data_IF_885476158779
#
_entry.id   IF_885476158779
#
_cell.length_a   1.000
_cell.length_b   1.000
_cell.length_c   1.000
_cell.angle_alpha   90.00
_cell.angle_beta   90.00
_cell.angle_gamma   90.00
#
_symmetry.space_group_name_H-M   'P 1'
#
loop_
_entity.id
_entity.type
_entity.pdbx_description
1 polymer ?
#
# COMPACT_ATOMS: atom_id res chain seq x y z
N UNK A 1 6.49 -1.44 17.36
CA UNK A 1 5.72 -2.39 16.00
C UNK A 1 4.55 -1.52 15.50
N UNK A 2 4.47 -0.30 16.31
CA UNK A 2 3.06 0.93 16.29
C UNK A 2 3.85 1.75 14.96
N UNK A 3 5.21 2.04 15.61
CA UNK A 3 5.24 3.01 14.56
C UNK A 3 5.82 2.58 12.96
N UNK A 4 5.77 1.76 13.01
CA UNK A 4 5.90 1.11 11.05
C UNK A 4 4.50 1.21 10.64
N UNK A 5 3.54 1.27 11.10
CA UNK A 5 2.26 1.43 10.40
C UNK A 5 1.99 2.88 10.35
N UNK A 6 2.21 3.63 11.34
CA UNK A 6 2.16 4.84 11.59
C UNK A 6 2.95 5.69 9.74
N UNK A 7 4.32 5.03 9.78
CA UNK A 7 5.30 5.27 8.91
C UNK A 7 5.08 5.21 7.16
N UNK A 8 3.85 3.83 7.34
CA UNK A 8 3.14 3.80 5.89
C UNK A 8 2.31 4.55 5.14
N UNK A 9 1.35 5.10 6.77
CA UNK A 9 0.52 5.95 6.52
C UNK A 9 0.92 7.33 6.21
N UNK A 10 2.24 7.88 6.87
CA UNK A 10 2.94 8.97 6.45
C UNK A 10 3.73 9.21 5.11
N UNK A 11 3.96 7.69 4.95
CA UNK A 11 4.87 7.68 3.65
C UNK A 11 5.89 8.00 3.86
N UNK A 12 6.53 7.29 5.22
CA UNK A 12 8.06 7.30 5.53
C UNK A 12 8.76 6.45 5.24
N UNK A 13 9.67 6.38 4.83
CA UNK A 13 11.24 5.23 4.76
C UNK A 13 9.75 4.09 3.55
N UNK A 14 10.81 3.05 4.11
CA UNK A 14 10.27 1.93 3.44
C UNK A 14 9.81 0.29 4.27
N UNK A 15 9.04 -0.59 3.82
CA UNK A 15 8.33 -1.67 4.52
C UNK A 15 8.56 -2.70 3.86
N UNK A 16 9.02 -3.87 4.51
CA UNK A 16 8.30 -5.21 4.24
C UNK A 16 6.87 -5.62 4.31
N UNK A 17 6.96 -6.70 2.86
CA UNK A 17 5.94 -7.85 3.26
C UNK A 17 4.79 -7.97 4.54
N UNK A 18 5.79 -8.30 5.48
CA UNK A 18 4.96 -8.78 6.77
C UNK A 18 4.21 -7.35 7.40
N UNK A 19 5.59 -6.05 7.17
CA UNK A 19 4.56 -4.74 7.62
C UNK A 19 3.48 -4.53 6.49
N UNK A 20 3.81 -4.35 5.19
CA UNK A 20 2.23 -4.37 4.22
C UNK A 20 1.41 -5.40 4.80
N UNK A 21 1.38 -6.23 5.07
CA UNK A 21 0.51 -7.17 5.60
C UNK A 21 -0.59 -7.16 6.51
N UNK A 22 0.41 -6.65 7.75
CA UNK A 22 0.03 -5.84 8.51
C UNK A 22 -0.81 -4.92 8.88
N UNK A 23 -0.60 -3.13 7.63
CA UNK A 23 -0.85 -2.51 7.41
C UNK A 23 -2.54 -2.81 6.86
N UNK A 24 -2.49 -4.06 5.64
CA UNK A 24 -3.90 -3.73 4.97
C UNK A 24 -4.67 -4.88 5.65
N UNK A 25 -4.04 -5.57 6.86
CA UNK A 25 -5.03 -6.90 7.32
C UNK A 25 -4.77 -8.30 6.47
N UNK A 26 -4.16 -8.47 6.20
CA UNK A 26 -4.18 -9.68 5.62
C UNK A 26 -3.27 -10.49 5.10
N UNK A 27 -3.02 -11.60 4.30
CA UNK A 27 -1.34 -12.48 4.35
C UNK A 27 -0.25 -11.96 3.54
N UNK A 28 0.93 -12.38 3.85
CA UNK A 28 2.39 -12.13 2.87
C UNK A 28 1.61 -12.27 1.39
N UNK A 29 1.45 -13.94 0.78
CA UNK A 29 0.98 -14.00 0.01
C UNK A 29 -0.36 -12.99 -1.20
N UNK A 30 -1.13 -12.42 -0.48
CA UNK A 30 -1.87 -11.64 -0.53
C UNK A 30 -1.45 -10.40 -1.37
N UNK A 31 -0.10 -9.79 -0.57
CA UNK A 31 0.02 -8.88 -1.33
C UNK A 31 1.25 -9.27 -2.06
N UNK A 32 2.30 -9.93 -2.65
CA UNK A 32 2.58 -10.84 -3.86
C UNK A 32 2.07 -10.66 -4.69
N UNK A 33 0.50 -11.63 -4.77
CA UNK A 33 -0.40 -11.64 -5.50
C UNK A 33 -1.32 -10.35 -5.88
N UNK A 34 -1.50 -9.51 -5.18
CA UNK A 34 -1.93 -8.01 -5.83
C UNK A 34 -0.76 -7.57 -6.54
N UNK A 35 0.70 -7.24 -6.13
CA UNK A 35 1.87 -7.08 -6.71
C UNK A 35 1.49 -7.71 -8.41
N UNK A 36 1.54 -8.89 -8.57
CA UNK A 36 1.49 -9.56 -9.70
C UNK A 36 -0.01 -9.19 -10.44
N UNK A 37 -0.81 -8.95 -10.04
CA UNK A 37 -2.14 -8.26 -10.54
C UNK A 37 -2.00 -6.81 -11.00
N UNK A 38 -1.24 -6.15 -10.43
CA UNK A 38 -0.72 -4.57 -10.55
C UNK A 38 -1.90 -4.13 -9.99
N UNK A 39 -2.01 -4.45 -8.58
CA UNK A 39 -3.17 -3.74 -7.71
C UNK A 39 -2.56 -3.13 -6.42
N UNK A 40 -1.13 -3.11 -6.56
CA UNK A 40 -0.28 -2.71 -5.53
C UNK A 40 1.19 -2.24 -6.28
N UNK A 41 1.46 -1.09 -5.68
CA UNK A 41 3.32 -0.42 -6.18
C UNK A 41 3.87 -1.69 -6.26
N UNK A 42 4.84 -1.83 -7.06
CA UNK A 42 6.30 -2.67 -7.65
C UNK A 42 7.01 -2.46 -6.02
N UNK A 43 7.54 -3.46 -5.72
CA UNK A 43 8.59 -2.98 -4.77
C UNK A 43 9.99 -2.87 -5.51
N UNK A 44 11.06 -2.40 -4.65
CA UNK A 44 12.10 -2.11 -5.70
C UNK A 44 12.93 -2.63 -4.38
N UNK A 45 14.95 -2.67 -5.44
CA UNK A 45 15.65 -3.50 -4.73
C UNK A 45 16.64 -2.47 -3.91
N UNK A 46 16.78 -2.61 -2.68
CA UNK A 46 17.31 -1.38 -2.09
C UNK A 46 19.30 -1.95 -2.29
N UNK A 47 19.02 -3.63 -1.84
CA UNK A 47 19.96 -4.23 -2.10
C UNK A 47 20.28 -5.65 -3.06
N UNK A 48 21.13 -6.14 -3.52
CA UNK A 48 20.91 -6.99 -4.08
C UNK A 48 19.73 -8.66 -3.72
N UNK A 49 19.86 -8.24 -2.04
CA UNK A 49 19.17 -9.83 -1.48
C UNK A 49 18.40 -8.84 -0.46
N UNK A 50 17.57 -7.90 -0.68
CA UNK A 50 16.67 -7.01 -0.30
C UNK A 50 16.01 -5.92 -1.09
N UNK A 51 14.57 -6.49 -1.35
CA UNK A 51 13.23 -5.56 -1.93
C UNK A 51 12.51 -4.72 -0.94
N UNK A 52 11.97 -3.85 -0.78
CA UNK A 52 11.19 -3.34 0.07
C UNK A 52 10.17 -2.33 -1.00
N UNK A 53 8.90 -2.03 -0.46
CA UNK A 53 8.19 -1.04 -0.51
C UNK A 53 8.51 0.18 -0.25
N UNK A 54 8.47 1.30 -1.09
CA UNK A 54 8.64 2.88 -1.23
C UNK A 54 6.87 3.23 0.08
N UNK A 55 7.09 3.65 1.17
CA UNK A 55 6.51 3.99 2.18
C UNK A 55 5.19 5.45 1.56
N UNK A 56 5.93 6.37 0.59
CA UNK A 56 5.64 6.87 -0.05
C UNK A 56 4.50 6.58 -1.26
N UNK A 57 4.85 5.63 -2.18
CA UNK A 57 4.11 5.19 -3.11
C UNK A 57 2.89 4.24 -2.54
N UNK A 58 3.07 3.46 -1.47
CA UNK A 58 1.97 3.19 -0.89
C UNK A 58 0.40 4.06 -0.29
N UNK A 59 1.49 5.30 0.05
CA UNK A 59 0.46 6.29 0.70
C UNK A 59 -0.14 6.51 -0.41
N UNK A 60 0.68 6.92 -1.33
CA UNK A 60 -0.03 7.39 -2.41
C UNK A 60 -1.39 6.63 -3.25
N UNK A 61 -0.83 5.35 -3.61
CA UNK A 61 -1.85 4.19 -3.90
C UNK A 61 -3.19 4.52 -2.96
N UNK A 62 -3.01 4.41 -1.74
CA UNK A 62 -4.11 4.19 -0.51
C UNK A 62 -4.58 5.72 -0.58
N UNK A 63 -4.57 6.97 -1.32
CA UNK A 63 -5.06 7.97 -1.22
C UNK A 63 -5.53 7.91 -2.51
N UNK A 64 -4.96 7.38 -3.13
CA UNK A 64 -6.22 6.95 -4.80
C UNK A 64 -7.11 6.34 -4.66
N UNK A 65 -7.55 4.64 -4.18
CA UNK A 65 -8.67 4.37 -3.91
C UNK A 65 -9.37 5.31 -2.92
N UNK A 66 -8.47 5.76 -2.11
CA UNK A 66 -9.72 6.47 -1.07
C UNK A 66 -10.84 7.55 -2.00
N UNK A 67 -9.87 8.30 -2.55
CA UNK A 67 -10.12 9.11 -3.91
C UNK A 67 -11.31 8.54 -4.59
N UNK A 68 -10.99 7.49 -4.99
CA UNK A 68 -11.55 6.34 -6.49
C UNK A 68 -13.12 6.40 -5.22
N UNK A 69 -13.28 6.01 -4.11
CA UNK A 69 -14.22 6.01 -4.03
C UNK A 69 -15.28 6.60 -3.22
N UNK A 70 -14.53 7.75 -2.52
CA UNK A 70 -15.15 9.38 -2.70
C UNK A 70 -16.02 9.73 -3.62
N UNK A 71 -15.21 9.46 -5.06
CA UNK A 71 -15.44 10.17 -6.29
C UNK A 71 -17.18 8.89 -6.38
N UNK A 72 -16.89 7.44 -6.55
CA UNK A 72 -17.92 7.21 -6.84
C UNK A 72 -19.10 7.33 -5.81
N UNK A 73 -18.71 7.44 -4.74
CA UNK A 73 -19.76 7.60 -3.56
C UNK A 73 -20.67 8.43 -3.92
N UNK A 74 -19.90 9.85 -4.16
CA UNK A 74 -20.77 11.22 -4.47
C UNK A 74 -21.76 11.16 -5.84
N UNK A 75 -21.04 10.28 -6.69
CA UNK A 75 -21.68 10.31 -7.76
C UNK A 75 -22.98 9.53 -7.85
N UNK A 76 -22.84 8.36 -7.04
CA UNK A 76 -24.32 7.68 -6.51
C UNK A 76 -25.56 8.60 -5.71
N UNK A 77 -24.34 9.74 -5.33
CA UNK A 77 -25.75 10.40 -4.45
C UNK A 77 -26.07 11.49 -5.13
N UNK A 78 -25.94 11.91 -5.89
CA UNK A 78 -25.96 13.42 -7.01
C UNK A 78 -26.56 13.06 -8.34
N UNK A 79 -26.60 11.55 -8.65
CA UNK A 79 -27.64 11.31 -9.84
C UNK A 79 -29.05 10.63 -9.26
#
# INVERSE_FOLDING_TARGET
MQQALADIRNGVGWSNDKQLARHYGVTRKTIWDWVRKGRLPKPKKLTPRRTRWSNAEIAQHDQKIRNLEYKQFMEALYV
#
